data_IF_837375179383
#
_entry.id   IF_837375179383
#
_cell.length_a   1.000
_cell.length_b   1.000
_cell.length_c   1.000
_cell.angle_alpha   90.00
_cell.angle_beta   90.00
_cell.angle_gamma   90.00
#
_symmetry.space_group_name_H-M   'P 1'
#
loop_
_entity.id
_entity.type
_entity.pdbx_description
1 polymer ?
#
# COMPACT_ATOMS: atom_id res chain seq x y z
N UNK A 1 1.27 0.13 -8.71
CA UNK A 1 1.33 0.85 -7.32
C UNK A 1 0.44 2.30 -7.11
N UNK A 2 0.43 2.84 -7.88
CA UNK A 2 -0.64 4.12 -8.07
C UNK A 2 -2.00 4.14 -8.00
N UNK A 3 -2.62 2.94 -8.62
CA UNK A 3 -3.96 3.12 -8.36
C UNK A 3 -4.32 2.13 -7.47
N UNK A 4 -3.51 1.53 -6.45
CA UNK A 4 -4.21 1.36 -4.86
C UNK A 4 -3.80 2.11 -3.94
N UNK A 5 -2.66 2.69 -4.23
CA UNK A 5 -1.80 3.36 -2.94
C UNK A 5 -1.78 4.65 -3.03
N UNK A 6 -2.08 5.54 -1.65
CA UNK A 6 -1.69 6.95 -2.12
C UNK A 6 -1.10 7.43 -0.26
N UNK A 7 0.42 7.47 -1.01
CA UNK A 7 1.55 8.18 0.05
C UNK A 7 1.17 9.25 1.36
N UNK A 8 -0.02 8.96 1.88
CA UNK A 8 -0.45 10.24 2.32
C UNK A 8 0.72 11.11 3.13
N UNK A 9 1.08 10.76 3.72
CA UNK A 9 2.37 11.58 4.76
C UNK A 9 3.02 12.16 3.93
N UNK A 10 3.91 11.39 2.84
CA UNK A 10 4.89 12.08 2.29
C UNK A 10 3.60 13.53 1.53
N UNK A 11 2.47 13.64 1.36
CA UNK A 11 2.20 14.87 1.11
C UNK A 11 1.65 15.57 2.25
N UNK A 12 1.44 15.01 3.47
CA UNK A 12 1.68 16.14 4.54
C UNK A 12 2.79 16.71 4.94
N UNK A 13 3.96 16.49 4.95
CA UNK A 13 5.31 15.98 5.05
C UNK A 13 5.66 17.26 4.52
N UNK A 14 5.14 16.86 2.77
CA UNK A 14 5.75 18.34 1.75
C UNK A 14 5.17 19.70 1.74
N UNK A 15 3.57 19.37 1.93
CA UNK A 15 2.87 20.66 2.09
C UNK A 15 3.48 21.53 3.59
N UNK A 16 3.94 20.55 5.15
CA UNK A 16 4.12 21.25 6.21
C UNK A 16 5.90 22.25 5.90
N UNK A 17 6.45 20.70 4.94
CA UNK A 17 7.82 21.44 4.61
C UNK A 17 7.91 23.26 3.60
N UNK A 18 6.44 23.12 2.89
CA UNK A 18 6.23 24.50 1.80
C UNK A 18 5.89 25.37 2.81
N UNK A 19 5.08 25.40 3.80
CA UNK A 19 4.42 26.24 5.18
C UNK A 19 5.49 26.87 5.76
N UNK A 20 6.43 25.59 6.07
CA UNK A 20 7.53 26.15 7.19
C UNK A 20 8.86 26.92 6.48
N UNK A 21 9.11 27.32 5.28
CA UNK A 21 9.52 28.21 4.28
C UNK A 21 9.64 29.16 4.80
N UNK A 22 10.70 29.76 5.46
CA UNK A 22 11.11 31.30 5.46
C UNK A 22 10.68 32.06 4.78
N UNK A 23 10.29 33.30 4.78
CA UNK A 23 10.05 34.38 3.44
C UNK A 23 10.79 35.59 4.06
N UNK A 24 11.53 35.60 3.07
CA UNK A 24 13.04 36.74 3.10
C UNK A 24 12.43 37.98 4.11
N UNK A 25 12.82 38.79 5.32
CA UNK A 25 12.46 39.60 5.68
C UNK A 25 13.00 40.81 5.38
N UNK A 26 12.90 41.51 4.47
CA UNK A 26 12.95 43.10 3.83
C UNK A 26 12.04 44.19 3.83
N UNK A 27 12.27 45.02 4.72
CA UNK A 27 10.55 46.05 4.75
C UNK A 27 10.63 46.36 3.68
N UNK A 28 11.48 46.65 2.15
CA UNK A 28 11.65 47.24 1.10
C UNK A 28 10.58 46.43 0.40
N UNK A 29 9.84 45.02 0.11
CA UNK A 29 9.54 44.00 -0.34
C UNK A 29 8.27 43.56 -0.28
N UNK A 30 7.53 44.66 0.86
CA UNK A 30 5.99 43.75 0.55
C UNK A 30 4.87 43.04 0.06
N UNK A 31 5.40 43.91 -1.86
CA UNK A 31 4.87 43.30 -2.81
C UNK A 31 5.37 41.48 -3.13
N UNK A 32 6.62 41.43 -3.08
CA UNK A 32 7.32 40.37 -2.93
C UNK A 32 6.65 39.39 -2.32
N UNK A 33 6.83 39.53 -1.09
CA UNK A 33 6.56 39.01 0.24
C UNK A 33 4.94 38.69 -0.07
N UNK A 34 4.00 39.37 -1.07
CA UNK A 34 2.64 38.86 -0.82
C UNK A 34 2.34 37.79 -2.15
N UNK A 35 3.27 37.92 -3.03
CA UNK A 35 3.94 37.21 -4.35
C UNK A 35 3.97 35.60 -4.09
N UNK A 36 5.38 35.79 -3.01
CA UNK A 36 5.74 34.43 -2.43
C UNK A 36 4.37 33.76 -1.21
N UNK A 37 4.09 34.55 -0.74
CA UNK A 37 3.10 33.68 0.05
C UNK A 37 2.05 33.17 -0.73
N UNK A 38 1.02 33.90 -1.94
CA UNK A 38 0.59 33.43 -2.63
C UNK A 38 1.01 32.56 -3.62
N UNK A 39 2.51 32.58 -3.83
CA UNK A 39 2.79 31.00 -4.50
C UNK A 39 2.56 29.93 -3.80
N UNK A 40 3.53 29.87 -2.14
CA UNK A 40 3.24 28.57 -1.87
C UNK A 40 1.77 28.64 -1.12
N UNK A 41 0.82 29.22 -1.17
CA UNK A 41 -0.90 28.83 -1.10
C UNK A 41 -0.83 28.19 -2.42
N UNK A 42 -0.58 28.52 -3.47
CA UNK A 42 -0.95 27.59 -4.89
C UNK A 42 -0.54 26.54 -4.84
N UNK A 43 0.74 26.42 -4.60
CA UNK A 43 1.96 25.02 -5.00
C UNK A 43 1.01 24.20 -3.36
N UNK A 44 0.58 24.23 -2.40
CA UNK A 44 0.24 23.41 -1.43
C UNK A 44 -1.59 22.92 -1.89
N UNK A 45 -2.08 24.32 -2.56
CA UNK A 45 -3.36 24.01 -3.11
C UNK A 45 -3.08 22.23 -4.49
N UNK A 46 -1.56 22.64 -5.39
CA UNK A 46 -1.98 21.99 -6.31
C UNK A 46 -1.42 20.79 -6.13
N UNK A 47 -1.11 19.95 -5.00
CA UNK A 47 -0.25 19.40 -3.87
C UNK A 47 -1.47 18.74 -3.42
N UNK A 48 -2.56 19.56 -2.76
CA UNK A 48 -4.02 18.59 -2.22
C UNK A 48 -4.61 17.96 -3.34
N UNK A 49 -4.86 18.62 -4.74
CA UNK A 49 -5.46 18.38 -5.88
C UNK A 49 -5.44 17.30 -6.36
N UNK A 50 -4.26 17.29 -6.49
CA UNK A 50 -3.24 16.17 -6.87
C UNK A 50 -3.88 14.98 -6.12
N UNK A 51 -3.72 15.12 -4.91
CA UNK A 51 -3.43 13.65 -4.00
C UNK A 51 -5.66 13.49 -3.60
N UNK A 52 -6.09 14.21 -4.18
CA UNK A 52 -7.83 13.98 -4.02
C UNK A 52 -8.08 13.31 -5.23
N UNK A 53 -7.37 14.05 -6.36
CA UNK A 53 -7.58 13.21 -7.63
C UNK A 53 -6.98 11.83 -7.74
N UNK A 54 -6.02 11.19 -7.16
CA UNK A 54 -5.34 10.18 -6.38
C UNK A 54 -6.24 9.39 -6.08
N UNK A 55 -6.97 10.32 -4.44
CA UNK A 55 -7.59 9.23 -3.62
C UNK A 55 -8.87 8.56 -4.39
N UNK A 56 -9.19 9.82 -5.32
CA UNK A 56 -10.86 9.06 -6.17
C UNK A 56 -10.42 8.49 -7.60
N UNK A 57 -9.08 8.23 -7.90
CA UNK A 57 -9.32 6.76 -9.12
C UNK A 57 -9.02 5.85 -7.88
N UNK A 58 -8.16 5.76 -6.88
CA UNK A 58 -8.04 4.71 -5.62
C UNK A 58 -9.36 4.19 -5.57
N UNK A 59 -10.87 5.31 -4.93
CA UNK A 59 -11.87 4.52 -4.98
C UNK A 59 -12.58 4.09 -6.03
N UNK A 60 -12.54 4.48 -7.27
CA UNK A 60 -12.91 4.07 -8.62
C UNK A 60 -12.41 2.04 -8.88
N UNK A 61 -10.90 2.22 -9.01
CA UNK A 61 -10.69 1.06 -8.81
C UNK A 61 -10.54 0.04 -7.48
N UNK A 62 -10.97 0.78 -6.10
CA UNK A 62 -11.48 -0.22 -5.33
C UNK A 62 -12.72 -0.84 -5.58
N UNK A 63 -13.76 0.15 -6.12
CA UNK A 63 -15.69 -0.13 -6.30
C UNK A 63 -15.31 -1.28 -7.57
N UNK A 64 -14.36 -1.33 -8.78
CA UNK A 64 -13.90 -2.52 -9.82
C UNK A 64 -13.34 -3.65 -9.40
N UNK A 65 -12.42 -3.39 -8.49
CA UNK A 65 -12.03 -4.71 -7.93
C UNK A 65 -12.45 -5.52 -7.25
N UNK A 66 -13.61 -5.17 -6.28
CA UNK A 66 -14.83 -5.43 -5.43
C UNK A 66 -15.70 -6.64 -5.86
N UNK A 67 -16.17 -5.76 -7.24
CA UNK A 67 -17.14 -7.15 -8.01
C UNK A 67 -16.31 -8.02 -8.78
N UNK A 68 -14.72 -7.99 -9.00
CA UNK A 68 -14.42 -9.08 -9.38
C UNK A 68 -13.59 -9.40 -8.24
N UNK A 69 -13.49 -9.48 -6.88
CA UNK A 69 -13.32 -10.15 -5.70
C UNK A 69 -14.50 -10.74 -5.42
N UNK A 70 -15.64 -10.74 -5.70
CA UNK A 70 -17.17 -11.33 -4.91
C UNK A 70 -16.81 -12.95 -5.79
N UNK A 71 -16.34 -12.88 -6.99
CA UNK A 71 -15.96 -13.99 -7.80
C UNK A 71 -14.55 -15.09 -7.76
N UNK A 72 -13.93 -14.21 -6.98
CA UNK A 72 -12.38 -14.48 -7.67
C UNK A 72 -11.91 -15.58 -7.31
N UNK A 73 -12.26 -16.00 -6.38
CA UNK A 73 -12.31 -17.08 -5.49
C UNK A 73 -13.19 -18.78 -5.42
N UNK A 74 -14.49 -17.94 -5.57
CA UNK A 74 -15.84 -18.90 -5.73
C UNK A 74 -15.71 -20.28 -6.75
N UNK A 75 -14.72 -19.69 -7.70
CA UNK A 75 -14.66 -21.28 -9.07
C UNK A 75 -13.46 -22.28 -8.45
N UNK A 76 -12.64 -21.78 -7.20
CA UNK A 76 -11.39 -22.63 -7.12
C UNK A 76 -11.86 -22.96 -5.79
N UNK A 77 -12.65 -22.44 -5.13
CA UNK A 77 -13.01 -22.87 -3.64
C UNK A 77 -14.25 -24.47 -3.67
N UNK A 78 -14.35 -24.98 -4.93
CA UNK A 78 -14.35 -26.43 -4.88
C UNK A 78 -13.22 -27.38 -4.78
N UNK A 79 -12.01 -26.66 -3.96
CA UNK A 79 -10.42 -27.49 -4.13
C UNK A 79 -10.32 -26.52 -2.43
N UNK A 80 -9.39 -27.17 -1.68
CA UNK A 80 -8.80 -27.14 -0.72
C UNK A 80 -8.06 -25.79 -0.43
N UNK A 81 -8.28 -25.39 0.51
CA UNK A 81 -7.40 -23.63 0.96
C UNK A 81 -6.25 -24.06 0.99
N UNK A 82 -5.53 -25.18 1.41
CA UNK A 82 -4.12 -24.91 1.15
C UNK A 82 -3.36 -24.91 -0.01
N UNK A 83 -4.39 -25.89 -1.06
CA UNK A 83 -3.93 -25.30 -2.43
C UNK A 83 -3.92 -23.87 -3.14
N UNK A 84 -5.25 -23.42 -2.94
CA UNK A 84 -5.29 -21.86 -3.02
C UNK A 84 -4.16 -21.00 -2.51
N UNK A 85 -3.56 -20.91 -1.04
CA UNK A 85 -2.41 -20.41 -0.43
C UNK A 85 -0.82 -20.40 -1.06
N UNK A 86 -0.95 -22.00 -1.87
CA UNK A 86 0.60 -22.25 -2.26
C UNK A 86 0.10 -21.28 -4.04
N UNK A 87 -0.90 -21.57 -4.70
CA UNK A 87 -1.32 -21.19 -5.94
C UNK A 87 -1.06 -19.79 -5.93
N UNK A 88 -1.69 -19.17 -5.27
CA UNK A 88 -1.40 -17.44 -4.76
C UNK A 88 -0.09 -16.97 -4.62
N UNK A 89 0.72 -17.88 -3.46
CA UNK A 89 2.00 -17.63 -3.23
C UNK A 89 3.13 -17.81 -4.50
N UNK A 90 2.63 -18.75 -5.36
CA UNK A 90 3.55 -19.29 -5.92
C UNK A 90 3.51 -18.61 -7.44
N UNK A 91 2.23 -18.38 -8.01
CA UNK A 91 1.60 -17.99 -9.19
C UNK A 91 1.91 -16.50 -9.50
N UNK A 92 1.17 -15.85 -7.93
CA UNK A 92 0.66 -14.52 -7.77
C UNK A 92 1.83 -13.58 -7.26
N UNK A 93 2.25 -13.73 -5.81
CA UNK A 93 3.28 -13.70 -5.15
C UNK A 93 4.25 -13.47 -5.19
N UNK A 94 5.19 -14.58 -5.36
CA UNK A 94 6.71 -14.49 -5.44
C UNK A 94 6.97 -14.49 -6.44
N UNK A 95 6.46 -14.03 -8.16
CA UNK A 95 6.67 -13.45 -9.03
C UNK A 95 6.94 -12.11 -9.37
N UNK A 96 6.17 -11.64 -8.64
CA UNK A 96 5.80 -10.17 -8.57
C UNK A 96 6.85 -9.67 -7.18
N UNK A 97 6.99 -10.35 -6.46
CA UNK A 97 8.04 -9.72 -5.22
C UNK A 97 9.46 -10.15 -5.90
N UNK A 98 9.81 -10.87 -6.80
CA UNK A 98 11.10 -10.95 -6.95
C UNK A 98 11.50 -9.80 -8.49
N UNK A 99 10.04 -9.78 -9.02
CA UNK A 99 10.43 -8.97 -10.73
C UNK A 99 11.17 -7.42 -10.14
N UNK A 100 10.54 -6.76 -9.09
CA UNK A 100 11.06 -5.62 -8.74
C UNK A 100 10.53 -4.92 -7.59
N UNK A 101 11.48 -3.59 -7.31
CA UNK A 101 10.98 -2.91 -5.66
C UNK A 101 9.55 -2.38 -5.86
N UNK A 102 8.96 -2.07 -6.55
CA UNK A 102 8.16 -1.44 -6.47
C UNK A 102 6.61 -2.49 -6.86
N UNK A 103 6.82 -3.53 -7.37
CA UNK A 103 6.36 -4.59 -7.70
C UNK A 103 6.03 -5.48 -5.86
N UNK A 104 7.18 -5.82 -5.44
CA UNK A 104 7.20 -6.42 -4.16
C UNK A 104 5.83 -5.34 -2.65
N UNK A 105 6.51 -3.89 -3.28
CA UNK A 105 5.66 -3.17 -2.58
C UNK A 105 4.17 -3.11 -2.49
N UNK A 106 4.21 -3.51 -4.38
CA UNK A 106 2.57 -3.27 -4.87
C UNK A 106 1.64 -5.01 -4.08
N UNK A 107 2.48 -6.41 -4.28
CA UNK A 107 2.02 -7.09 -3.54
C UNK A 107 1.57 -7.31 -2.13
N UNK A 108 2.69 -6.52 -1.03
CA UNK A 108 1.67 -6.37 0.24
C UNK A 108 0.54 -5.39 0.55
N UNK A 109 0.72 -4.22 -0.50
CA UNK A 109 -0.57 -3.48 -0.36
C UNK A 109 -1.76 -3.69 -1.14
N UNK A 110 -1.66 -4.99 -2.32
CA UNK A 110 -2.60 -5.24 -2.93
C UNK A 110 -3.17 -6.55 -1.72
N UNK A 111 -2.37 -7.33 -1.20
CA UNK A 111 -2.62 -8.10 0.05
C UNK A 111 -3.75 -7.82 1.04
N UNK A 112 -3.74 -6.76 1.60
CA UNK A 112 -3.93 -5.64 2.43
C UNK A 112 -5.21 -5.00 1.67
N UNK A 113 -5.51 -4.48 0.50
CA UNK A 113 -6.69 -4.01 0.01
C UNK A 113 -7.95 -5.65 -0.21
N UNK A 114 -7.16 -6.58 -0.84
CA UNK A 114 -7.73 -7.61 -0.90
C UNK A 114 -8.60 -7.64 0.70
N UNK A 115 -8.24 -7.94 1.67
CA UNK A 115 -8.50 -8.29 3.46
C UNK A 115 -9.32 -6.80 3.52
N UNK A 116 -9.35 -5.45 3.12
CA UNK A 116 -10.29 -4.23 3.49
C UNK A 116 -11.69 -4.73 2.26
N UNK A 117 -11.40 -5.47 1.46
CA UNK A 117 -12.44 -5.50 0.29
C UNK A 117 -13.11 -7.03 0.96
N UNK A 118 -12.98 -7.17 1.72
CA UNK A 118 -13.14 -8.63 2.76
C UNK A 118 -13.92 -9.77 1.30
N UNK A 119 -12.50 -9.98 0.78
CA UNK A 119 -12.52 -10.61 -0.43
C UNK A 119 -12.91 -12.38 -0.17
N UNK A 120 -14.15 -13.13 -0.15
CA UNK A 120 -13.91 -14.73 0.32
C UNK A 120 -13.33 -15.44 0.34
N UNK A 121 -12.86 -16.16 1.22
CA UNK A 121 -11.93 -16.94 1.35
C UNK A 121 -10.65 -16.92 1.55
N UNK A 122 -10.41 -15.22 1.42
CA UNK A 122 -9.07 -14.81 1.50
C UNK A 122 -8.38 -14.85 3.00
N UNK A 123 -8.03 -15.60 4.12
CA UNK A 123 -7.48 -15.41 4.99
C UNK A 123 -5.86 -14.40 5.00
N UNK A 124 -5.46 -13.42 5.03
CA UNK A 124 -4.78 -12.55 4.50
C UNK A 124 -3.73 -13.47 5.85
N UNK A 125 -4.29 -13.39 7.07
CA UNK A 125 -2.81 -13.74 8.35
C UNK A 125 -2.49 -15.29 7.99
N UNK A 126 -3.37 -16.26 7.78
CA UNK A 126 -2.83 -17.27 7.41
C UNK A 126 -1.83 -17.80 6.25
N UNK A 127 -2.43 -16.75 5.02
CA UNK A 127 -1.54 -16.64 4.05
C UNK A 127 0.00 -15.65 4.69
N UNK A 128 0.12 -14.90 5.24
CA UNK A 128 1.23 -14.67 5.96
C UNK A 128 2.20 -15.70 6.68
N UNK A 129 1.37 -16.21 7.54
CA UNK A 129 1.61 -17.23 7.81
C UNK A 129 2.47 -18.46 7.41
N UNK A 130 1.54 -18.97 6.24
CA UNK A 130 2.35 -19.45 5.30
C UNK A 130 3.20 -19.10 4.50
N UNK A 131 3.19 -17.94 3.77
CA UNK A 131 4.41 -17.55 2.90
C UNK A 131 5.39 -17.24 3.57
N UNK A 132 5.26 -17.16 5.07
CA UNK A 132 6.80 -17.05 5.97
C UNK A 132 7.32 -18.40 6.02
N UNK A 133 6.95 -19.35 5.83
CA UNK A 133 7.59 -20.72 5.98
C UNK A 133 7.97 -21.02 4.53
N UNK A 134 7.29 -20.82 3.40
CA UNK A 134 7.36 -20.92 2.14
C UNK A 134 8.67 -20.07 1.78
N UNK A 135 8.78 -18.83 1.92
CA UNK A 135 9.72 -18.08 1.23
C UNK A 135 11.46 -18.09 1.76
N UNK A 136 11.50 -19.12 3.66
CA UNK A 136 12.56 -19.55 3.98
C UNK A 136 13.90 -20.07 2.95
N UNK A 137 13.75 -21.68 2.11
CA UNK A 137 14.25 -21.75 1.13
C UNK A 137 14.31 -20.84 -0.08
N UNK A 138 13.81 -20.03 -0.74
CA UNK A 138 14.02 -19.17 -1.79
C UNK A 138 14.79 -17.80 -1.27
N UNK A 139 15.50 -17.44 0.07
CA UNK A 139 16.02 -16.63 0.32
C UNK A 139 17.52 -17.24 0.43
N UNK A 140 17.45 -17.86 0.50
CA UNK A 140 18.98 -19.03 0.44
C UNK A 140 19.29 -19.28 -1.31
N UNK A 141 18.59 -19.05 -2.24
CA UNK A 141 18.84 -19.29 -3.60
C UNK A 141 18.66 -17.96 -4.09
N UNK A 142 18.17 -16.65 -3.88
CA UNK A 142 17.80 -15.73 -4.53
C UNK A 142 18.96 -14.91 -4.65
N UNK A 143 19.15 -14.04 -6.08
CA UNK A 143 20.21 -13.07 -6.51
C UNK A 143 19.89 -11.76 -5.50
N UNK A 144 21.26 -11.02 -5.48
CA UNK A 144 21.13 -9.87 -4.35
C UNK A 144 19.89 -9.27 -5.16
N UNK A 145 19.60 -8.97 -6.04
CA UNK A 145 18.32 -8.02 -6.54
C UNK A 145 17.26 -8.64 -5.71
N UNK A 146 16.89 -10.04 -5.54
CA UNK A 146 15.94 -10.37 -5.44
C UNK A 146 15.77 -10.49 -3.93
N UNK A 147 16.80 -10.92 -3.29
CA UNK A 147 17.22 -10.45 -1.81
C UNK A 147 16.36 -8.84 -1.25
N UNK A 148 17.42 -8.10 -1.71
CA UNK A 148 17.00 -6.68 -1.62
C UNK A 148 14.68 -6.39 -2.20
N UNK A 149 14.25 -6.74 -2.91
CA UNK A 149 13.27 -6.43 -3.35
C UNK A 149 12.21 -7.34 -1.94
N UNK A 150 13.11 -8.60 -1.70
CA UNK A 150 12.81 -9.69 -0.61
C UNK A 150 12.43 -8.77 0.96
N UNK A 151 13.55 -7.96 1.18
CA UNK A 151 13.50 -7.43 2.52
C UNK A 151 12.58 -5.85 2.44
N UNK A 152 12.79 -5.11 0.92
CA UNK A 152 11.21 -4.67 0.75
C UNK A 152 10.03 -4.60 1.17
N UNK A 153 9.68 -5.79 0.56
CA UNK A 153 8.51 -6.79 1.17
C UNK A 153 8.59 -7.23 2.44
N UNK A 154 9.26 -7.55 3.04
CA UNK A 154 8.97 -7.75 4.35
C UNK A 154 9.70 -7.06 5.21
N UNK A 155 9.70 -5.26 4.97
CA UNK A 155 9.94 -4.11 6.23
C UNK A 155 8.55 -3.56 5.60
N UNK A 156 7.38 -3.91 4.95
CA UNK A 156 6.31 -3.06 4.69
C UNK A 156 5.48 -3.89 5.22
N UNK A 157 5.56 -5.37 5.32
CA UNK A 157 4.84 -6.77 6.06
C UNK A 157 4.81 -6.10 7.37
N UNK A 158 5.97 -6.06 8.06
CA UNK A 158 6.07 -5.62 9.20
C UNK A 158 5.53 -4.34 9.71
N UNK A 159 5.88 -3.55 9.24
CA UNK A 159 5.18 -2.37 9.28
C UNK A 159 3.37 -2.41 9.47
N UNK A 160 2.76 -3.28 8.40
CA UNK A 160 1.54 -3.11 8.58
C UNK A 160 0.85 -4.62 9.77
N UNK A 161 1.92 -5.45 9.97
CA UNK A 161 1.57 -6.14 10.97
C UNK A 161 1.97 -5.48 12.64
N UNK A 162 2.88 -4.58 12.18
CA UNK A 162 2.73 -3.54 13.64
C UNK A 162 1.68 -2.29 13.77
N UNK A 163 0.98 -2.41 12.76
CA UNK A 163 -0.30 -1.21 12.90
C UNK A 163 -0.69 -1.93 13.63
N UNK A 164 -1.30 -3.26 13.09
CA UNK A 164 -2.42 -4.30 13.38
C UNK A 164 -2.34 -4.87 15.07
N UNK A 165 -1.35 -4.10 15.28
CA UNK A 165 -0.88 -4.94 16.88
C UNK A 165 -1.86 -3.94 17.81
N UNK A 166 -2.13 -2.99 17.57
CA UNK A 166 -3.27 -2.64 18.39
C UNK A 166 -4.62 -2.98 17.62
N UNK A 167 -5.41 -3.03 19.10
CA UNK A 167 -6.48 -3.70 19.24
C UNK A 167 -7.56 -2.87 18.76
N UNK A 168 -8.24 -2.00 19.00
CA UNK A 168 -9.09 -0.95 18.07
C UNK A 168 -8.71 -0.57 16.88
N UNK A 169 -7.26 -1.19 16.26
CA UNK A 169 -7.17 -1.17 14.51
C UNK A 169 -7.07 -2.41 14.27
N UNK A 170 -7.41 -3.84 14.76
CA UNK A 170 -7.76 -4.74 14.36
C UNK A 170 -9.02 -5.39 14.11
N UNK A 171 -9.55 -4.59 15.21
CA UNK A 171 -11.15 -5.04 15.70
C UNK A 171 -12.16 -4.29 14.23
N UNK A 172 -11.43 -3.10 13.91
CA UNK A 172 -11.67 -1.99 13.11
C UNK A 172 -11.18 -2.66 11.13
N UNK A 173 -10.30 -3.10 11.03
CA UNK A 173 -9.89 -3.33 9.48
C UNK A 173 -9.67 -5.03 9.63
N UNK A 174 -9.65 -5.87 10.64
CA UNK A 174 -9.06 -7.39 10.02
C UNK A 174 -10.24 -8.19 10.89
N UNK A 175 -10.66 -7.80 11.93
CA UNK A 175 -11.71 -8.98 12.79
C UNK A 175 -13.04 -9.40 12.65
N UNK A 176 -13.15 -8.80 11.23
CA UNK A 176 -14.80 -8.83 10.33
C UNK A 176 -14.82 -9.28 9.19
N UNK A 177 -13.49 -9.44 8.52
CA UNK A 177 -12.93 -10.21 7.49
C UNK A 177 -13.27 -11.87 7.43
N UNK A 178 -14.14 -12.37 6.42
CA UNK A 178 -14.35 -13.32 5.91
C UNK A 178 -13.09 -14.34 5.38
N UNK A 179 -12.52 -14.76 6.48
CA UNK A 179 -11.78 -16.07 5.72
C UNK A 179 -10.96 -16.41 7.68
#
# INVERSE_FOLDING_TARGET
LSNIHCPIDKYKSTTEKIQARPVEDSESNKKKKSRIMKNKKRSIQALKDERDGILKNIELHETYIKGICENLFSSILSKNILYIRVYVIQYLIHPRMVFSPRDAIYVIKFMVLLTKLKTPYFNLIGLIGFLLKETLPYILCCTEKESHNFGLFFLELYKTLNHWQIREIWDKECYKTPG
#
